data_IF_005665427804
#
_entry.id   IF_005665427804
#
_cell.length_a   1.000
_cell.length_b   1.000
_cell.length_c   1.000
_cell.angle_alpha   90.00
_cell.angle_beta   90.00
_cell.angle_gamma   90.00
#
_symmetry.space_group_name_H-M   'P 1'
#
loop_
_entity.id
_entity.type
_entity.pdbx_description
1 polymer ?
#
# COMPACT_ATOMS: atom_id res chain seq x y z
N UNK A 1 -1.70 -20.86 1.60
CA UNK A 1 -0.73 -19.86 2.49
C UNK A 1 -2.06 -18.69 2.45
N UNK A 2 -2.75 -18.46 2.92
CA UNK A 2 -3.61 -17.64 3.01
C UNK A 2 -3.37 -16.77 4.41
N UNK A 3 -3.20 -15.58 3.71
CA UNK A 3 -2.86 -14.01 4.95
C UNK A 3 -4.02 -14.65 6.11
N UNK A 4 -3.69 -15.19 7.19
CA UNK A 4 -4.35 -15.17 8.46
C UNK A 4 -5.73 -13.96 8.59
N UNK A 5 -6.88 -14.24 8.87
CA UNK A 5 -7.72 -13.68 8.83
C UNK A 5 -7.69 -12.67 10.39
N UNK A 6 -6.98 -13.66 11.18
CA UNK A 6 -6.64 -13.01 12.52
C UNK A 6 -5.07 -12.01 12.28
N UNK A 7 -5.24 -10.99 12.96
CA UNK A 7 -4.27 -9.71 12.49
C UNK A 7 -4.23 -9.08 13.95
N UNK A 8 -2.45 -9.34 14.76
CA UNK A 8 -1.82 -8.86 15.30
C UNK A 8 -1.36 -7.57 15.66
N UNK A 9 -1.79 -6.64 15.12
CA UNK A 9 -1.34 -5.43 14.41
C UNK A 9 0.46 -5.39 14.01
N UNK A 10 0.48 -4.03 14.04
CA UNK A 10 2.01 -3.49 13.27
C UNK A 10 3.33 -3.40 14.57
N UNK A 11 4.15 -3.71 14.53
CA UNK A 11 5.75 -3.14 15.03
C UNK A 11 6.02 -1.93 14.52
N UNK A 12 6.44 -0.81 15.37
CA UNK A 12 6.51 0.38 14.42
C UNK A 12 8.54 0.25 14.19
N UNK A 13 9.24 -0.66 14.73
CA UNK A 13 10.41 -1.07 14.29
C UNK A 13 10.30 -1.72 13.24
N UNK A 14 9.60 -2.31 12.53
CA UNK A 14 10.02 -2.85 11.18
C UNK A 14 9.55 -2.33 9.89
N UNK A 15 10.45 -2.56 8.83
CA UNK A 15 10.37 -2.06 7.50
C UNK A 15 9.13 -1.64 7.08
N UNK A 16 9.35 -1.15 5.88
CA UNK A 16 7.51 -0.70 5.40
C UNK A 16 7.13 -2.14 5.13
N UNK A 17 5.55 -1.90 5.56
CA UNK A 17 5.10 -3.21 5.08
C UNK A 17 4.40 -3.14 3.68
N UNK A 18 4.73 -4.62 2.95
CA UNK A 18 4.09 -4.92 1.85
C UNK A 18 3.16 -5.51 1.68
N UNK A 19 1.84 -5.13 1.35
CA UNK A 19 0.57 -5.97 1.85
C UNK A 19 -0.25 -6.59 0.26
N UNK A 20 -0.56 -7.99 0.56
CA UNK A 20 -1.36 -8.56 -0.77
C UNK A 20 -2.40 -7.76 -1.43
N UNK A 21 -2.98 -8.34 -2.16
CA UNK A 21 -4.27 -7.26 -3.16
C UNK A 21 -5.35 -7.77 -2.39
N UNK A 22 -5.20 -8.74 -1.51
CA UNK A 22 -6.39 -8.78 0.05
C UNK A 22 -7.67 -9.52 -1.03
N UNK A 23 -7.68 -10.53 -1.88
CA UNK A 23 -8.47 -11.05 -2.75
C UNK A 23 -9.53 -11.91 -1.68
N UNK A 24 -8.95 -12.09 -0.47
CA UNK A 24 -10.35 -13.11 -0.16
C UNK A 24 -10.47 -12.73 1.23
N UNK A 25 -9.85 -11.08 1.34
CA UNK A 25 -10.39 -10.04 3.10
C UNK A 25 -11.77 -9.37 2.17
N UNK A 26 -12.31 -8.64 3.55
CA UNK A 26 -13.20 -7.74 3.20
C UNK A 26 -12.20 -6.39 3.27
N UNK A 27 -13.52 -5.48 2.18
CA UNK A 27 -12.91 -4.06 2.58
C UNK A 27 -12.57 -3.50 3.71
N UNK A 28 -13.66 -3.84 4.88
CA UNK A 28 -13.60 -3.91 6.34
C UNK A 28 -12.52 -3.96 7.27
N UNK A 29 -11.88 -5.75 6.55
CA UNK A 29 -10.62 -5.95 7.01
C UNK A 29 -8.97 -5.11 7.05
N UNK A 30 -9.64 -4.87 5.46
CA UNK A 30 -8.76 -4.11 4.70
C UNK A 30 -8.33 -2.48 5.40
N UNK A 31 -9.18 -2.21 5.38
CA UNK A 31 -9.26 -0.46 6.53
C UNK A 31 -8.93 -0.61 7.74
N UNK A 32 -9.34 -2.04 8.64
CA UNK A 32 -8.81 -1.57 9.91
C UNK A 32 -6.86 -2.11 9.91
N UNK A 33 -6.83 -3.04 8.65
CA UNK A 33 -4.70 -2.74 8.79
C UNK A 33 -4.57 -1.27 7.89
N UNK A 34 -4.79 -0.88 7.13
CA UNK A 34 -4.46 0.36 6.96
C UNK A 34 -4.47 1.14 8.07
N UNK A 35 -5.11 1.18 9.07
CA UNK A 35 -5.31 1.92 10.55
C UNK A 35 -4.35 1.45 10.92
N UNK A 36 -4.43 0.48 11.45
CA UNK A 36 -3.74 -0.26 12.58
C UNK A 36 -1.80 -0.01 11.85
N UNK A 37 -1.96 0.30 11.20
CA UNK A 37 -0.13 0.22 10.34
C UNK A 37 0.15 1.66 10.10
N UNK A 38 -0.98 2.92 10.45
CA UNK A 38 -0.83 4.58 10.21
C UNK A 38 -0.63 4.73 11.89
N UNK A 39 -1.57 4.00 12.87
CA UNK A 39 -1.50 4.56 14.36
C UNK A 39 0.16 3.52 14.60
N UNK A 40 0.42 2.51 14.41
CA UNK A 40 1.55 2.23 14.45
C UNK A 40 3.22 2.82 13.43
N UNK A 41 2.92 4.23 12.96
CA UNK A 41 3.82 5.12 12.79
C UNK A 41 4.52 3.81 11.03
N UNK A 42 3.68 2.78 11.07
CA UNK A 42 4.24 1.88 10.06
C UNK A 42 4.05 2.04 8.70
N UNK A 43 5.08 2.86 7.41
CA UNK A 43 4.41 2.91 6.28
C UNK A 43 3.95 1.70 5.59
N UNK A 44 2.57 1.86 5.05
CA UNK A 44 2.40 0.23 3.95
C UNK A 44 2.31 0.86 2.51
N UNK A 45 2.58 -0.53 1.96
CA UNK A 45 2.01 -0.29 0.59
C UNK A 45 1.51 -1.43 0.29
N UNK A 46 1.27 -1.94 -1.25
CA UNK A 46 0.87 -3.04 -1.70
C UNK A 46 1.47 -3.47 -2.99
N UNK A 47 1.31 -4.87 -3.12
CA UNK A 47 1.93 -5.69 -4.34
C UNK A 47 1.65 -4.66 -5.76
N UNK A 48 0.76 -4.77 -5.96
CA UNK A 48 0.36 -3.78 -7.29
C UNK A 48 0.99 -2.59 -7.45
N UNK A 49 1.16 -1.58 -6.25
CA UNK A 49 2.33 -0.76 -6.34
C UNK A 49 3.32 -0.59 -6.21
N UNK A 50 3.77 -1.61 -5.29
CA UNK A 50 5.48 -1.64 -5.31
C UNK A 50 5.71 -2.42 -6.61
N UNK A 51 5.10 -3.39 -7.29
CA UNK A 51 5.67 -3.87 -8.46
C UNK A 51 5.58 -2.99 -9.85
N UNK A 52 4.60 -2.37 -9.73
CA UNK A 52 4.73 -1.18 -10.73
C UNK A 52 5.68 0.13 -10.69
N UNK A 53 6.30 0.31 -9.24
CA UNK A 53 7.16 1.30 -8.83
C UNK A 53 8.54 0.72 -9.28
N UNK A 54 8.63 -0.92 -9.08
CA UNK A 54 10.18 -1.28 -9.40
C UNK A 54 9.96 -1.54 -11.03
N UNK A 55 8.80 -1.84 -11.55
CA UNK A 55 8.95 -1.87 -12.89
C UNK A 55 8.86 -0.55 -14.13
N UNK A 56 8.79 0.50 -13.37
CA UNK A 56 8.84 1.91 -13.76
C UNK A 56 7.90 2.55 -14.30
N UNK A 57 6.73 1.82 -14.29
CA UNK A 57 5.00 1.76 -14.83
C UNK A 57 4.48 2.57 -13.67
N UNK A 58 4.40 2.88 -12.88
CA UNK A 58 3.51 3.77 -11.75
C UNK A 58 3.27 4.91 -12.37
N UNK A 59 3.84 5.78 -12.65
CA UNK A 59 3.51 6.72 -12.97
C UNK A 59 2.32 6.87 -14.35
N UNK A 60 2.23 6.15 -15.47
CA UNK A 60 1.15 5.91 -16.17
C UNK A 60 -0.14 5.13 -15.97
N UNK A 61 0.28 4.41 -14.70
CA UNK A 61 -0.93 3.74 -13.86
C UNK A 61 -1.83 4.87 -13.13
N UNK A 62 -0.99 5.61 -12.78
CA UNK A 62 -1.65 6.94 -11.86
C UNK A 62 -2.08 8.32 -12.68
N UNK A 63 -1.79 7.83 -14.22
CA UNK A 63 -2.51 8.88 -14.62
C UNK A 63 -3.80 8.70 -15.25
N UNK A 64 -4.18 6.96 -14.87
CA UNK A 64 -5.72 6.98 -15.43
C UNK A 64 -6.67 7.09 -14.22
N UNK A 65 -6.01 8.05 -12.97
CA UNK A 65 -6.58 8.16 -11.93
C UNK A 65 -7.07 9.62 -11.69
N UNK A 66 -8.46 10.30 -11.46
CA UNK A 66 -8.41 11.52 -11.23
C UNK A 66 -7.41 12.39 -9.97
N UNK A 67 -6.54 13.59 -10.58
CA UNK A 67 -5.84 14.28 -9.97
C UNK A 67 -6.11 14.02 -7.98
N UNK A 68 -7.36 14.72 -7.59
CA UNK A 68 -6.94 13.82 -6.19
C UNK A 68 -6.93 12.17 -5.37
N UNK A 69 -6.79 11.61 -6.80
CA UNK A 69 -6.85 10.53 -6.54
C UNK A 69 -5.10 9.95 -6.48
N UNK A 70 -4.55 10.87 -7.28
CA UNK A 70 -3.10 10.58 -7.31
C UNK A 70 -2.08 10.83 -6.19
N UNK A 71 -2.01 10.12 -5.35
CA UNK A 71 -1.04 9.79 -3.66
C UNK A 71 0.35 11.32 -4.45
N UNK A 72 0.13 12.25 -3.82
CA UNK A 72 1.31 13.75 -4.16
C UNK A 72 2.67 12.71 -3.89
N UNK A 73 2.66 12.37 -2.90
CA UNK A 73 4.00 11.16 -2.49
C UNK A 73 4.73 10.28 -2.77
N UNK A 74 3.59 9.63 -4.33
CA UNK A 74 4.05 8.68 -4.55
C UNK A 74 4.56 9.08 -6.17
N UNK A 75 3.67 10.38 -6.83
CA UNK A 75 3.95 11.04 -7.93
C UNK A 75 5.22 11.80 -7.75
N UNK A 76 5.69 12.48 -6.76
CA UNK A 76 6.73 13.42 -6.79
C UNK A 76 8.19 12.43 -7.15
N UNK A 77 7.58 10.99 -6.08
CA UNK A 77 8.81 10.34 -6.38
C UNK A 77 8.72 9.20 -7.61
N UNK A 78 7.69 9.10 -8.30
CA UNK A 78 8.22 8.68 -9.63
C UNK A 78 8.10 9.67 -10.86
N UNK A 79 8.56 10.93 -10.67
CA UNK A 79 9.14 11.70 -11.26
C UNK A 79 10.51 12.19 -11.19
N UNK A 80 11.18 11.70 -10.43
CA UNK A 80 12.39 12.02 -9.46
C UNK A 80 13.39 10.70 -10.37
N UNK A 81 12.96 10.07 -10.90
CA UNK A 81 14.08 9.04 -11.99
C UNK A 81 14.14 9.36 -13.09
#
# INVERSE_FOLDING_TARGET
MTADKEFSGYDPTHKPVVHCGGCVITRGQMMARQRAADMAGCPMTNYGVAISLVQGILPRVLDLFPKPFQCSRLHTLAKTG
#
